data_IF_882714858244
#
_entry.id   IF_882714858244
#
_cell.length_a   1.000
_cell.length_b   1.000
_cell.length_c   1.000
_cell.angle_alpha   90.00
_cell.angle_beta   90.00
_cell.angle_gamma   90.00
#
_symmetry.space_group_name_H-M   'P 1'
#
loop_
_entity.id
_entity.type
_entity.pdbx_description
1 polymer ?
#
# COMPACT_ATOMS: atom_id res chain seq x y z
N UNK A 1 23.22 -60.78 -10.57
CA UNK A 1 24.55 -60.68 -9.35
C UNK A 1 24.49 -59.33 -9.00
N UNK A 2 24.15 -59.71 -7.44
CA UNK A 2 24.80 -58.17 -6.87
C UNK A 2 23.51 -57.17 -6.55
N UNK A 3 22.75 -56.83 -6.41
CA UNK A 3 22.29 -55.90 -4.92
C UNK A 3 23.25 -55.10 -3.76
N UNK A 4 23.36 -53.97 -3.60
CA UNK A 4 23.20 -53.50 -2.56
C UNK A 4 22.94 -51.36 -3.12
N UNK A 5 22.30 -50.95 -1.86
CA UNK A 5 21.36 -51.11 -1.06
C UNK A 5 21.19 -49.59 -0.81
N UNK A 6 19.51 -49.26 -0.58
CA UNK A 6 19.52 -48.12 0.15
C UNK A 6 19.41 -47.85 1.06
N UNK A 7 19.85 -46.59 1.89
CA UNK A 7 19.95 -46.07 2.99
C UNK A 7 18.81 -45.04 3.74
N UNK A 8 17.94 -45.74 3.87
CA UNK A 8 16.59 -45.40 5.27
C UNK A 8 17.39 -44.79 5.93
N UNK A 9 17.00 -43.55 6.66
CA UNK A 9 17.26 -43.29 8.11
C UNK A 9 15.63 -43.02 8.45
N UNK A 10 15.07 -43.86 9.49
CA UNK A 10 14.21 -43.74 10.30
C UNK A 10 14.53 -42.76 11.83
N UNK A 11 13.40 -41.94 12.22
CA UNK A 11 13.11 -41.27 13.29
C UNK A 11 13.70 -41.86 14.59
N UNK A 12 13.68 -40.42 15.80
CA UNK A 12 13.85 -40.91 16.94
C UNK A 12 12.49 -40.03 17.55
N UNK A 13 11.56 -40.16 17.84
CA UNK A 13 10.93 -39.24 18.77
C UNK A 13 10.98 -39.80 20.54
N UNK A 14 11.06 -38.72 20.83
CA UNK A 14 11.49 -38.49 22.35
C UNK A 14 9.93 -38.22 23.24
N UNK A 15 9.06 -38.35 23.68
CA UNK A 15 8.23 -38.65 24.67
C UNK A 15 8.81 -38.66 25.68
N UNK A 16 8.54 -37.37 26.59
CA UNK A 16 8.77 -37.46 28.05
C UNK A 16 7.22 -36.94 28.97
N UNK A 17 6.47 -37.57 29.49
CA UNK A 17 5.47 -37.99 30.03
C UNK A 17 6.16 -38.04 31.74
N UNK A 18 6.29 -36.96 32.73
CA UNK A 18 5.85 -37.08 34.41
C UNK A 18 4.61 -36.00 35.09
N UNK A 19 3.73 -37.59 35.43
CA UNK A 19 2.53 -36.80 36.07
C UNK A 19 2.98 -36.23 37.66
N UNK A 20 1.65 -35.46 38.06
CA UNK A 20 1.92 -34.64 39.38
C UNK A 20 1.74 -33.76 40.14
N UNK A 21 0.76 -32.40 40.38
CA UNK A 21 -0.46 -32.97 41.42
C UNK A 21 -0.84 -31.69 41.41
N UNK A 22 -2.32 -32.38 42.19
CA UNK A 22 -3.30 -31.39 42.48
C UNK A 22 -3.49 -30.72 43.74
N UNK A 23 -3.70 -29.92 43.98
CA UNK A 23 -3.85 -29.51 45.58
C UNK A 23 -3.66 -27.85 45.94
N UNK A 24 -4.50 -27.04 46.18
CA UNK A 24 -5.56 -27.16 46.93
C UNK A 24 -6.04 -25.58 47.21
N UNK A 25 -7.42 -25.35 47.51
CA UNK A 25 -7.89 -23.99 47.51
C UNK A 25 -8.12 -23.47 48.55
N UNK A 26 -8.14 -22.22 49.12
CA UNK A 26 -8.81 -21.44 50.08
C UNK A 26 -7.68 -21.54 51.64
N UNK A 27 -8.08 -20.19 52.08
CA UNK A 27 -8.92 -19.17 52.58
C UNK A 27 -9.11 -17.74 52.45
N UNK A 28 -9.66 -16.87 52.69
CA UNK A 28 -9.79 -15.09 52.66
C UNK A 28 -9.45 -14.98 54.71
N UNK A 29 -9.13 -14.20 55.22
CA UNK A 29 -9.22 -13.14 56.26
C UNK A 29 -9.76 -12.15 56.16
N UNK A 30 -11.04 -11.79 56.38
CA UNK A 30 -11.58 -11.00 57.65
C UNK A 30 -10.26 -10.67 58.47
N UNK A 31 -10.65 -9.07 58.66
CA UNK A 31 -11.64 -8.27 58.47
C UNK A 31 -11.32 -7.18 59.71
N UNK A 32 -11.35 -5.80 59.66
CA UNK A 32 -11.27 -5.13 60.52
C UNK A 32 -12.45 -3.85 60.74
N UNK A 33 -13.38 -3.40 61.14
CA UNK A 33 -14.08 -2.54 60.95
C UNK A 33 -14.18 -1.29 61.76
N UNK A 34 -14.55 -0.17 60.86
CA UNK A 34 -15.52 0.95 60.88
C UNK A 34 -15.15 1.05 62.25
N UNK A 35 -15.50 2.63 62.88
CA UNK A 35 -16.39 3.64 63.04
C UNK A 35 -16.18 4.92 61.90
N UNK A 36 -17.04 5.42 61.04
CA UNK A 36 -17.86 6.48 61.22
C UNK A 36 -17.21 7.60 62.19
N UNK A 37 -17.13 8.74 61.41
CA UNK A 37 -17.55 10.05 61.69
C UNK A 37 -18.45 11.06 60.57
N UNK A 38 -19.63 10.85 60.99
CA UNK A 38 -20.72 11.94 59.95
C UNK A 38 -20.37 13.05 60.86
N UNK A 39 -19.97 14.37 59.40
CA UNK A 39 -20.60 15.50 60.38
C UNK A 39 -20.28 16.79 58.96
N UNK A 40 -21.74 16.67 58.18
CA UNK A 40 -21.71 18.34 57.71
C UNK A 40 -21.20 19.06 56.32
N UNK A 41 -22.31 19.04 55.68
CA UNK A 41 -22.06 19.74 54.18
C UNK A 41 -22.48 21.41 54.37
N UNK A 42 -22.57 22.03 53.50
CA UNK A 42 -22.44 23.88 53.93
C UNK A 42 -24.01 24.26 53.22
N UNK A 43 -23.51 25.55 53.16
CA UNK A 43 -22.31 26.50 52.06
C UNK A 43 -22.52 27.94 52.56
N UNK A 44 -21.23 28.90 51.51
CA UNK A 44 -21.68 29.86 51.30
C UNK A 44 -20.36 30.65 49.84
N UNK A 45 -20.02 30.06 48.56
CA UNK A 45 -19.26 30.88 47.99
C UNK A 45 -20.10 31.26 46.86
N UNK A 46 -20.21 32.40 46.52
CA UNK A 46 -20.97 33.27 45.65
C UNK A 46 -21.04 32.66 44.46
N UNK A 47 -21.99 32.21 43.88
CA UNK A 47 -22.62 32.44 41.79
C UNK A 47 -22.50 33.44 41.34
N UNK A 48 -21.52 33.37 41.12
CA UNK A 48 -21.58 35.20 40.09
C UNK A 48 -22.23 34.75 38.89
N UNK A 49 -23.07 35.18 38.51
CA UNK A 49 -23.84 34.98 37.12
C UNK A 49 -22.99 35.51 36.12
N UNK A 50 -23.41 35.66 35.01
CA UNK A 50 -23.28 35.86 33.47
C UNK A 50 -22.57 35.78 32.30
N UNK A 51 -22.97 35.58 31.29
CA UNK A 51 -24.03 34.82 30.67
C UNK A 51 -23.30 34.00 29.89
N UNK A 52 -24.08 33.06 29.45
CA UNK A 52 -24.16 31.96 28.15
C UNK A 52 -24.46 32.60 26.67
N UNK A 53 -23.32 33.18 25.95
CA UNK A 53 -23.57 33.78 25.11
C UNK A 53 -23.48 32.22 23.92
N UNK A 54 -24.95 31.59 23.57
CA UNK A 54 -25.33 30.57 23.01
C UNK A 54 -25.65 31.33 21.51
N UNK A 55 -24.16 31.31 21.15
CA UNK A 55 -23.91 31.33 19.48
C UNK A 55 -24.63 30.24 18.86
N UNK A 56 -25.78 30.15 18.15
CA UNK A 56 -25.94 28.99 17.45
C UNK A 56 -25.04 29.22 15.96
N UNK A 57 -23.67 28.63 16.22
CA UNK A 57 -23.26 28.22 14.74
C UNK A 57 -24.05 27.68 13.83
N UNK A 58 -24.53 28.33 13.11
CA UNK A 58 -25.06 27.61 11.54
C UNK A 58 -24.18 26.55 10.96
N UNK A 59 -24.63 25.08 10.43
CA UNK A 59 -23.77 24.53 9.94
C UNK A 59 -23.25 24.88 9.22
N UNK A 60 -21.77 25.28 9.16
CA UNK A 60 -21.23 25.73 7.53
C UNK A 60 -21.38 24.33 6.65
N UNK A 61 -21.85 24.48 5.74
CA UNK A 61 -21.84 23.52 4.29
C UNK A 61 -20.50 23.11 4.30
N UNK A 62 -20.47 22.04 4.61
CA UNK A 62 -19.13 21.18 4.12
C UNK A 62 -19.38 21.08 2.28
N UNK A 63 -17.85 22.01 2.03
CA UNK A 63 -17.36 22.44 0.65
C UNK A 63 -17.70 20.99 0.06
N UNK A 64 -17.80 20.32 -1.08
CA UNK A 64 -17.59 19.68 -1.61
C UNK A 64 -16.26 19.18 -1.99
N UNK A 65 -15.24 18.33 -1.26
CA UNK A 65 -14.02 17.55 -0.86
C UNK A 65 -13.61 17.56 -2.91
N UNK A 66 -14.08 17.20 -3.32
CA UNK A 66 -14.18 17.06 -4.50
C UNK A 66 -13.91 18.46 -5.87
N UNK A 67 -14.90 19.38 -4.85
CA UNK A 67 -14.70 20.63 -6.01
C UNK A 67 -13.01 20.88 -5.95
N UNK A 68 -12.10 20.51 -5.23
CA UNK A 68 -10.54 21.30 -5.29
C UNK A 68 -10.40 20.57 -6.32
N UNK A 69 -10.41 19.56 -6.96
CA UNK A 69 -9.48 18.75 -7.91
C UNK A 69 -10.45 18.56 -9.38
N UNK A 70 -9.42 18.86 -9.88
CA UNK A 70 -10.06 18.74 -11.60
C UNK A 70 -9.15 17.67 -12.32
N UNK A 71 -9.79 17.10 -13.08
CA UNK A 71 -9.31 15.98 -14.27
C UNK A 71 -7.89 16.07 -15.12
N UNK A 72 -7.52 17.97 -15.38
CA UNK A 72 -6.89 18.02 -16.15
C UNK A 72 -5.69 18.54 -14.92
N UNK A 73 -5.70 18.76 -13.55
CA UNK A 73 -4.44 18.45 -12.64
C UNK A 73 -3.19 17.30 -13.15
N UNK A 74 -2.27 17.91 -13.07
CA UNK A 74 -1.22 17.30 -13.62
C UNK A 74 -0.87 15.67 -13.02
N UNK A 75 -0.97 15.45 -11.74
CA UNK A 75 -1.13 14.32 -10.60
C UNK A 75 -2.22 12.82 -10.78
N UNK A 76 -3.27 13.89 -11.39
CA UNK A 76 -4.40 13.25 -11.86
C UNK A 76 -4.87 12.82 -13.01
N UNK A 77 -3.92 12.40 -13.81
CA UNK A 77 -3.34 12.22 -15.05
C UNK A 77 -4.11 10.60 -15.05
N UNK A 78 -4.92 10.10 -15.74
CA UNK A 78 -5.50 8.85 -15.36
C UNK A 78 -4.33 7.83 -16.95
N UNK A 79 -4.25 7.11 -16.88
CA UNK A 79 -3.57 6.65 -17.78
C UNK A 79 -3.88 4.96 -17.72
N UNK A 80 -4.16 4.50 -18.71
CA UNK A 80 -4.23 2.69 -18.54
C UNK A 80 -5.05 2.54 -20.04
N UNK A 81 -5.63 0.81 -20.33
CA UNK A 81 -5.58 0.66 -21.51
C UNK A 81 -6.80 1.37 -22.22
N UNK A 82 -7.72 2.71 -21.81
CA UNK A 82 -8.84 2.93 -22.03
C UNK A 82 -8.71 4.40 -22.22
N UNK A 83 -7.27 4.78 -21.49
CA UNK A 83 -6.61 6.12 -21.42
C UNK A 83 -5.16 6.17 -21.73
N UNK A 84 -5.19 5.70 -23.24
CA UNK A 84 -3.43 5.19 -23.69
C UNK A 84 -2.76 6.95 -23.66
N UNK A 85 -1.43 7.19 -23.66
CA UNK A 85 -0.46 8.41 -23.75
C UNK A 85 -0.16 8.04 -25.48
N UNK A 86 -0.41 9.23 -25.79
CA UNK A 86 -0.09 8.66 -27.58
C UNK A 86 1.13 9.40 -28.11
N UNK A 87 1.82 10.39 -26.71
CA UNK A 87 3.18 10.30 -27.06
C UNK A 87 3.76 10.52 -25.47
N UNK A 88 5.11 10.42 -25.38
CA UNK A 88 5.53 10.40 -24.20
C UNK A 88 5.05 12.21 -23.51
N UNK A 89 5.08 12.13 -22.34
CA UNK A 89 4.95 13.55 -21.14
C UNK A 89 5.91 13.85 -21.47
N UNK A 90 6.53 15.20 -21.82
CA UNK A 90 7.46 16.13 -21.77
C UNK A 90 7.82 16.52 -19.99
N UNK A 91 7.91 15.72 -19.23
CA UNK A 91 8.35 15.71 -17.93
C UNK A 91 9.32 15.88 -17.57
N UNK A 92 10.43 16.86 -16.55
CA UNK A 92 11.26 16.86 -16.02
C UNK A 92 11.68 16.05 -14.90
N UNK A 93 12.91 15.36 -14.62
CA UNK A 93 12.95 14.09 -14.24
C UNK A 93 13.81 14.57 -13.43
N UNK A 94 13.84 13.80 -11.90
CA UNK A 94 14.83 14.18 -11.21
C UNK A 94 14.89 12.62 -10.67
N UNK A 95 16.40 12.48 -10.35
CA UNK A 95 16.79 10.92 -10.14
C UNK A 95 16.81 10.83 -8.14
N UNK A 96 16.12 9.62 -7.91
CA UNK A 96 15.64 9.28 -6.37
C UNK A 96 16.40 7.86 -6.18
N UNK A 97 17.29 7.87 -5.31
CA UNK A 97 18.11 6.98 -5.12
C UNK A 97 19.18 6.05 -6.74
N UNK A 98 18.67 6.78 -7.82
CA UNK A 98 19.59 6.68 -8.82
C UNK A 98 18.07 5.91 -9.57
N UNK A 99 17.12 6.28 -9.50
CA UNK A 99 15.94 6.53 -10.13
C UNK A 99 15.42 7.57 -10.97
N UNK A 100 14.62 7.02 -11.95
CA UNK A 100 14.70 8.67 -12.24
C UNK A 100 12.73 8.56 -12.21
N UNK A 101 12.57 10.05 -11.50
CA UNK A 101 10.90 10.31 -11.25
C UNK A 101 10.38 11.66 -11.67
N UNK A 102 9.20 11.89 -11.92
CA UNK A 102 9.11 13.52 -11.93
C UNK A 102 9.21 14.51 -10.93
N UNK A 103 9.95 15.15 -11.22
CA UNK A 103 10.21 16.43 -10.52
C UNK A 103 9.59 16.91 -9.36
N UNK A 104 8.39 16.94 -10.15
CA UNK A 104 7.21 17.32 -8.69
C UNK A 104 6.93 16.68 -8.07
N UNK A 105 7.36 15.22 -8.03
CA UNK A 105 6.98 14.03 -7.15
C UNK A 105 8.29 13.61 -6.46
N UNK A 106 9.72 13.85 -6.80
CA UNK A 106 10.14 13.22 -6.14
C UNK A 106 10.68 14.01 -4.97
N UNK A 107 10.40 14.61 -4.11
CA UNK A 107 10.42 14.76 -3.18
C UNK A 107 9.72 14.12 -2.12
N UNK A 108 8.20 13.37 -2.41
CA UNK A 108 7.67 13.12 -2.26
C UNK A 108 7.90 11.51 -1.97
N UNK A 109 8.40 11.12 -3.40
CA UNK A 109 8.88 9.74 -3.38
C UNK A 109 10.06 9.79 -2.53
N UNK A 110 11.11 10.66 -2.16
CA UNK A 110 12.28 10.50 -1.31
C UNK A 110 11.44 10.22 0.00
N UNK A 111 10.48 10.91 0.55
CA UNK A 111 10.48 11.34 1.87
C UNK A 111 9.33 9.53 2.45
N UNK A 112 8.84 9.15 1.17
CA UNK A 112 8.16 7.98 1.45
C UNK A 112 9.04 6.82 1.68
N UNK A 113 10.56 6.92 0.73
CA UNK A 113 11.26 5.97 1.01
C UNK A 113 11.86 5.84 2.26
N UNK A 114 12.35 7.35 2.80
CA UNK A 114 12.70 7.91 4.21
C UNK A 114 12.17 7.21 5.14
N UNK A 115 10.79 7.38 5.38
CA UNK A 115 9.64 7.30 6.19
C UNK A 115 9.43 5.50 6.68
N UNK A 116 9.39 4.94 5.44
CA UNK A 116 9.75 3.46 5.37
C UNK A 116 11.03 3.04 5.86
N UNK A 117 12.13 3.22 5.42
CA UNK A 117 13.71 3.20 6.43
C UNK A 117 13.48 3.83 7.87
N UNK A 118 12.75 4.50 8.14
CA UNK A 118 12.95 5.45 9.82
C UNK A 118 11.86 4.16 10.48
N UNK A 119 11.04 3.79 9.88
CA UNK A 119 10.23 2.53 10.34
C UNK A 119 10.74 1.09 10.63
N UNK A 120 11.74 1.28 9.77
CA UNK A 120 12.92 0.30 9.68
C UNK A 120 13.09 -1.10 9.25
N UNK A 121 12.61 -0.70 7.83
CA UNK A 121 12.44 -1.70 6.62
C UNK A 121 13.63 -0.97 5.89
N UNK A 122 14.47 -2.22 5.27
CA UNK A 122 15.33 -1.55 3.51
C UNK A 122 14.64 -1.66 2.78
N UNK A 123 13.79 -0.51 2.21
CA UNK A 123 13.33 -0.42 1.30
C UNK A 123 13.73 -0.38 0.15
N UNK A 124 13.66 -1.08 -1.26
CA UNK A 124 14.15 -1.25 -2.23
C UNK A 124 13.30 -0.85 -3.33
N UNK A 125 13.79 0.41 -4.38
CA UNK A 125 12.99 0.76 -5.34
C UNK A 125 13.41 -0.28 -6.72
N UNK A 126 12.66 -0.62 -7.07
CA UNK A 126 12.33 -1.95 -8.13
C UNK A 126 12.30 -1.45 -10.18
N UNK A 127 11.00 -0.21 -9.69
CA UNK A 127 10.91 0.57 -10.93
C UNK A 127 10.31 1.78 -10.83
N UNK A 128 10.65 2.64 -11.62
CA UNK A 128 10.00 4.04 -11.62
C UNK A 128 9.86 4.55 -13.27
N UNK A 129 9.87 5.34 -13.58
CA UNK A 129 9.94 6.30 -14.84
C UNK A 129 10.41 5.71 -15.87
N UNK A 130 9.47 4.91 -16.82
CA UNK A 130 10.26 4.21 -17.89
C UNK A 130 9.69 5.13 -19.57
N UNK A 131 10.55 5.31 -20.21
CA UNK A 131 9.90 5.65 -21.69
C UNK A 131 9.22 4.69 -22.28
N UNK A 132 8.50 4.74 -23.47
CA UNK A 132 7.97 4.05 -24.40
C UNK A 132 8.99 3.11 -25.02
N UNK A 133 9.86 3.39 -25.33
CA UNK A 133 11.43 2.35 -25.46
C UNK A 133 11.51 1.30 -24.66
N UNK A 134 11.36 1.26 -23.64
CA UNK A 134 11.85 0.80 -22.62
C UNK A 134 10.61 -0.16 -22.18
N UNK A 135 9.62 0.66 -22.32
CA UNK A 135 8.41 -0.44 -21.92
C UNK A 135 8.02 -1.10 -23.15
N UNK A 136 8.40 -0.77 -24.12
CA UNK A 136 8.59 -1.79 -25.48
C UNK A 136 9.57 -2.84 -25.63
N UNK A 137 10.74 -2.96 -24.90
CA UNK A 137 11.80 -3.75 -24.67
C UNK A 137 11.41 -4.62 -23.89
N UNK A 138 11.09 -4.03 -22.48
CA UNK A 138 10.33 -4.96 -21.48
C UNK A 138 9.34 -5.91 -22.09
N UNK A 139 8.37 -5.51 -22.82
CA UNK A 139 6.87 -6.72 -23.13
C UNK A 139 7.55 -7.85 -24.39
N UNK A 140 8.61 -6.78 -25.51
CA UNK A 140 9.07 -7.96 -26.22
C UNK A 140 10.30 -8.77 -25.36
N UNK A 141 10.71 -8.24 -24.29
CA UNK A 141 11.48 -9.31 -23.46
C UNK A 141 10.55 -10.40 -22.96
N UNK A 142 9.27 -10.36 -22.11
CA UNK A 142 8.60 -11.55 -21.74
C UNK A 142 7.61 -11.68 -23.10
N UNK A 143 7.42 -11.91 -24.00
CA UNK A 143 7.42 -12.41 -24.94
C UNK A 143 7.98 -13.02 -25.46
N UNK A 144 9.25 -12.80 -25.75
CA UNK A 144 10.16 -14.04 -26.21
C UNK A 144 10.27 -15.05 -25.09
N UNK A 145 10.65 -14.81 -23.76
CA UNK A 145 10.70 -15.59 -22.35
C UNK A 145 9.54 -16.82 -22.76
N UNK A 146 8.11 -16.08 -22.70
CA UNK A 146 7.10 -17.06 -23.14
C UNK A 146 6.95 -18.10 -23.71
N UNK A 147 7.71 -17.43 -25.35
CA UNK A 147 7.85 -18.63 -26.10
C UNK A 147 9.03 -19.63 -26.13
N UNK A 148 10.22 -18.90 -25.73
CA UNK A 148 11.17 -19.80 -25.76
C UNK A 148 11.14 -20.51 -24.92
N UNK A 149 10.78 -20.27 -23.19
CA UNK A 149 10.60 -21.14 -21.84
C UNK A 149 10.09 -21.51 -21.84
N UNK A 150 8.75 -20.93 -21.92
CA UNK A 150 7.30 -21.40 -21.72
C UNK A 150 6.47 -22.30 -22.69
N UNK A 151 7.03 -22.69 -24.19
CA UNK A 151 6.45 -22.97 -25.39
C UNK A 151 5.32 -22.48 -25.93
N UNK A 152 4.49 -21.32 -25.70
CA UNK A 152 3.75 -20.63 -26.17
C UNK A 152 3.56 -20.09 -27.49
N UNK A 153 2.62 -20.43 -28.16
CA UNK A 153 2.82 -19.78 -29.50
C UNK A 153 2.35 -18.18 -29.26
N UNK A 154 3.06 -17.14 -30.23
CA UNK A 154 3.04 -15.96 -30.28
C UNK A 154 1.91 -14.96 -29.86
N UNK A 155 0.73 -15.70 -30.30
CA UNK A 155 -0.65 -15.07 -30.05
C UNK A 155 -0.73 -15.20 -28.49
N UNK A 156 -0.21 -16.24 -27.54
CA UNK A 156 -0.62 -16.64 -26.19
C UNK A 156 0.17 -15.96 -25.58
N UNK A 157 1.31 -15.90 -26.00
CA UNK A 157 2.64 -14.97 -25.28
C UNK A 157 2.52 -13.36 -25.48
N UNK A 158 1.88 -12.84 -26.54
CA UNK A 158 1.32 -11.64 -26.27
C UNK A 158 -0.05 -11.42 -25.45
N UNK A 159 -0.85 -12.19 -25.52
CA UNK A 159 -2.05 -12.35 -24.44
C UNK A 159 -1.51 -12.16 -23.09
N UNK A 160 -1.24 -12.81 -22.80
CA UNK A 160 -0.48 -13.11 -21.47
C UNK A 160 0.22 -11.82 -20.71
N UNK A 161 1.39 -11.55 -21.73
CA UNK A 161 2.30 -10.47 -21.53
C UNK A 161 1.70 -8.98 -21.06
N UNK A 162 0.87 -8.68 -21.95
CA UNK A 162 -0.28 -7.33 -21.38
C UNK A 162 -0.76 -7.70 -20.71
N UNK A 163 -0.75 -8.29 -19.99
CA UNK A 163 -1.58 -8.67 -18.88
C UNK A 163 -0.78 -8.14 -17.17
N UNK A 164 0.21 -8.50 -17.59
CA UNK A 164 1.42 -8.22 -16.09
C UNK A 164 2.52 -7.12 -16.61
N UNK A 165 2.52 -6.54 -18.41
CA UNK A 165 3.27 -5.84 -19.21
C UNK A 165 2.39 -4.93 -19.84
N UNK A 166 2.15 -3.88 -19.25
CA UNK A 166 1.49 -2.71 -19.99
C UNK A 166 2.26 -2.28 -21.11
N UNK A 167 1.37 -2.04 -22.52
CA UNK A 167 2.11 -1.69 -23.81
C UNK A 167 2.84 -0.01 -23.35
N UNK A 168 3.45 0.37 -24.49
CA UNK A 168 3.88 1.75 -24.49
C UNK A 168 3.00 2.60 -24.64
N UNK A 169 3.21 3.49 -23.16
CA UNK A 169 1.57 4.52 -23.51
C UNK A 169 0.69 4.13 -22.43
N UNK A 170 0.33 3.18 -21.88
CA UNK A 170 -0.71 2.49 -21.19
C UNK A 170 0.20 1.72 -19.72
N UNK A 171 1.36 2.40 -19.68
CA UNK A 171 1.66 2.11 -17.86
C UNK A 171 1.89 3.45 -17.77
N UNK A 172 1.44 3.80 -16.11
CA UNK A 172 1.82 4.51 -15.14
C UNK A 172 3.37 4.94 -15.12
N UNK A 173 3.85 3.90 -15.37
CA UNK A 173 5.23 4.26 -15.49
C UNK A 173 5.87 5.40 -16.38
N UNK A 174 5.22 5.46 -17.57
CA UNK A 174 5.40 6.25 -18.50
C UNK A 174 4.94 7.50 -18.04
N UNK A 175 4.65 7.96 -17.10
CA UNK A 175 4.28 9.39 -16.39
C UNK A 175 5.35 9.60 -15.49
N UNK A 176 6.42 8.85 -15.22
CA UNK A 176 6.97 9.32 -14.26
C UNK A 176 6.41 9.65 -12.50
N UNK A 177 5.15 8.78 -12.43
CA UNK A 177 4.24 8.93 -11.34
C UNK A 177 4.26 7.98 -10.15
N UNK A 178 4.72 6.83 -11.14
CA UNK A 178 4.50 5.29 -10.79
C UNK A 178 5.58 4.84 -9.69
N UNK A 179 5.81 4.39 -8.88
CA UNK A 179 7.09 3.38 -8.36
C UNK A 179 6.49 2.11 -7.81
N UNK A 180 7.34 0.90 -7.84
CA UNK A 180 7.48 -0.10 -7.57
C UNK A 180 8.35 -0.01 -6.38
N UNK A 181 7.98 -0.58 -5.33
CA UNK A 181 8.70 -0.67 -4.20
C UNK A 181 8.24 -2.05 -3.38
N UNK A 182 9.91 -2.63 -2.70
CA UNK A 182 9.63 -3.71 -1.86
C UNK A 182 10.66 -3.65 -0.92
N UNK A 183 10.72 -4.54 0.11
CA UNK A 183 12.02 -4.71 0.71
C UNK A 183 12.96 -5.16 0.26
N UNK A 184 14.17 -5.14 0.44
CA UNK A 184 15.64 -5.90 -0.11
C UNK A 184 15.42 -7.50 0.26
N UNK A 185 15.08 -7.99 1.55
CA UNK A 185 15.23 -9.26 1.80
C UNK A 185 13.97 -10.03 0.98
N UNK A 186 12.52 -9.02 0.39
CA UNK A 186 11.52 -9.36 -0.27
C UNK A 186 12.26 -9.67 -2.12
N UNK A 187 12.77 -8.86 -2.23
CA UNK A 187 13.70 -8.72 -3.59
C UNK A 187 14.47 -10.15 -3.48
N UNK A 188 15.69 -10.59 -2.70
CA UNK A 188 16.35 -11.41 -2.91
C UNK A 188 15.47 -12.79 -2.37
N UNK A 189 14.40 -12.90 -2.31
CA UNK A 189 13.80 -14.08 -1.87
C UNK A 189 13.00 -14.44 -3.15
N UNK A 190 12.19 -13.33 -3.95
CA UNK A 190 11.39 -13.39 -5.50
C UNK A 190 12.65 -13.16 -6.62
N UNK A 191 12.53 -13.78 -6.87
CA UNK A 191 12.83 -13.57 -8.75
C UNK A 191 11.84 -12.23 -9.42
N UNK A 192 10.62 -12.59 -9.24
CA UNK A 192 9.66 -11.30 -9.72
C UNK A 192 8.84 -11.36 -9.02
N UNK A 193 8.32 -10.24 -9.13
CA UNK A 193 7.52 -9.30 -7.72
C UNK A 193 6.31 -9.89 -8.50
N UNK A 194 5.07 -10.23 -7.04
CA UNK A 194 4.37 -11.51 -7.12
C UNK A 194 3.42 -11.03 -5.76
N UNK A 195 2.17 -11.53 -5.86
CA UNK A 195 1.33 -11.11 -4.75
C UNK A 195 1.50 -11.41 -3.06
N UNK A 196 2.33 -11.89 -3.39
CA UNK A 196 3.26 -12.27 -2.03
C UNK A 196 3.92 -11.15 -0.91
N UNK A 197 4.29 -10.32 -1.98
CA UNK A 197 4.52 -9.08 -1.42
C UNK A 197 3.53 -8.82 -0.12
N UNK A 198 1.94 -8.69 -0.43
CA UNK A 198 1.33 -8.16 0.67
C UNK A 198 1.40 -9.08 2.30
N UNK A 199 1.97 -10.15 2.22
CA UNK A 199 2.59 -10.79 3.55
C UNK A 199 3.86 -9.86 4.14
N UNK A 200 4.48 -9.37 3.40
CA UNK A 200 5.88 -8.39 3.97
C UNK A 200 4.94 -7.17 4.84
N UNK A 201 5.88 -7.13 5.81
CA UNK A 201 5.60 -6.01 7.10
C UNK A 201 5.52 -4.89 6.41
N UNK A 202 6.21 -4.52 5.45
CA UNK A 202 6.46 -3.27 4.45
C UNK A 202 4.95 -3.09 3.74
N UNK A 203 4.37 -3.95 3.36
CA UNK A 203 3.30 -4.23 2.65
C UNK A 203 2.32 -3.05 3.52
N UNK A 204 1.88 -3.34 4.45
CA UNK A 204 1.56 -3.38 5.39
C UNK A 204 1.65 -1.70 5.98
N UNK A 205 3.02 -1.43 6.03
CA UNK A 205 2.89 0.10 6.68
C UNK A 205 2.86 0.70 5.13
N UNK A 206 2.95 0.40 4.33
CA UNK A 206 2.92 1.28 2.89
C UNK A 206 1.28 1.44 2.72
N UNK A 207 0.62 0.28 2.91
CA UNK A 207 -1.15 0.96 2.84
C UNK A 207 -1.31 1.42 4.29
N UNK A 208 -1.10 1.59 5.15
CA UNK A 208 -1.30 3.01 6.25
C UNK A 208 -0.56 4.06 5.97
N UNK A 209 0.34 4.28 5.53
CA UNK A 209 1.05 5.27 5.36
C UNK A 209 1.29 5.98 3.91
N UNK A 210 0.90 5.59 2.60
CA UNK A 210 1.30 5.53 1.48
C UNK A 210 0.47 7.38 0.93
N UNK A 211 -0.68 7.18 1.55
CA UNK A 211 -1.16 8.12 1.56
C UNK A 211 -0.63 9.80 1.98
N UNK A 212 -0.18 9.99 3.20
CA UNK A 212 0.61 10.85 3.84
C UNK A 212 2.07 11.55 2.88
N UNK A 213 2.15 10.77 2.32
CA UNK A 213 3.12 10.99 1.32
C UNK A 213 2.59 11.41 -0.04
N UNK A 214 1.15 11.21 -0.73
CA UNK A 214 0.80 11.42 -1.56
C UNK A 214 0.87 10.59 -2.77
N UNK A 215 0.79 9.19 -2.28
CA UNK A 215 0.87 8.14 -3.00
C UNK A 215 -0.52 7.22 -2.47
N UNK A 216 -1.35 6.30 -4.01
CA UNK A 216 -2.16 5.60 -3.22
C UNK A 216 -1.35 3.65 -3.98
N UNK A 217 -1.99 2.84 -2.97
CA UNK A 217 -2.03 1.53 -3.97
C UNK A 217 -3.19 1.56 -5.00
N UNK A 218 -2.27 1.46 -5.72
CA UNK A 218 -2.80 1.83 -7.52
C UNK A 218 -3.39 0.62 -8.09
N UNK A 219 -3.10 -0.61 -7.27
CA UNK A 219 -3.89 -1.70 -8.10
C UNK A 219 -4.61 -2.49 -7.10
N UNK A 220 -5.20 -2.59 -6.56
CA UNK A 220 -6.04 -3.16 -4.91
C UNK A 220 -6.92 -4.81 -5.65
N UNK A 221 -6.47 -5.59 -5.05
CA UNK A 221 -7.55 -6.71 -4.98
C UNK A 221 -8.74 -6.71 -5.77
N UNK A 222 -9.83 -6.22 -4.91
CA UNK A 222 -11.19 -5.32 -5.54
C UNK A 222 -11.64 -4.84 -6.32
N UNK A 223 -10.79 -3.97 -6.94
CA UNK A 223 -10.83 -3.57 -8.35
C UNK A 223 -10.42 -3.94 -9.67
N UNK A 224 -9.65 -4.97 -10.07
CA UNK A 224 -8.84 -4.99 -11.10
C UNK A 224 -10.07 -5.23 -12.48
N UNK A 225 -11.45 -5.51 -11.82
CA UNK A 225 -12.09 -5.44 -13.18
C UNK A 225 -12.43 -4.09 -13.70
N UNK A 226 -12.17 -2.62 -12.88
CA UNK A 226 -12.19 -0.91 -12.57
C UNK A 226 -10.58 -0.84 -13.55
N UNK A 227 -9.71 -1.08 -12.97
CA UNK A 227 -8.49 -0.58 -13.41
C UNK A 227 -7.88 -1.83 -14.62
N UNK A 228 -8.52 -3.14 -15.18
CA UNK A 228 -7.79 -3.11 -15.89
C UNK A 228 -6.90 -3.96 -15.84
N UNK A 229 -6.38 -3.87 -14.68
CA UNK A 229 -4.59 -4.82 -14.42
C UNK A 229 -5.10 -5.70 -13.04
N UNK A 230 -4.40 -6.80 -12.88
CA UNK A 230 -4.04 -7.38 -11.90
C UNK A 230 -4.21 -6.70 -10.41
N UNK A 231 -4.01 -7.59 -9.41
CA UNK A 231 -3.19 -6.90 -8.11
C UNK A 231 -2.10 -6.78 -7.96
N UNK A 232 -1.38 -5.89 -7.41
CA UNK A 232 0.11 -5.64 -7.55
C UNK A 232 0.82 -5.07 -6.14
N UNK A 233 0.34 -4.98 -5.07
CA UNK A 233 0.91 -5.30 -3.92
C UNK A 233 2.20 -4.12 -3.59
N UNK A 234 3.12 -3.99 -4.56
CA UNK A 234 3.89 -3.03 -5.36
C UNK A 234 4.04 -1.94 -5.74
N UNK A 235 3.16 -1.49 -6.11
CA UNK A 235 2.84 -0.81 -7.51
C UNK A 235 1.78 0.24 -6.75
N UNK A 236 3.04 1.74 -6.60
CA UNK A 236 2.24 2.84 -5.88
C UNK A 236 2.20 4.48 -6.70
N UNK A 237 1.17 4.91 -7.12
CA UNK A 237 0.97 6.12 -7.94
C UNK A 237 0.77 7.23 -7.19
N UNK A 238 1.27 8.20 -7.32
CA UNK A 238 1.27 9.53 -6.92
C UNK A 238 0.07 10.36 -7.50
N UNK A 239 -0.77 10.98 -6.81
CA UNK A 239 -1.75 11.57 -6.78
C UNK A 239 -2.01 13.04 -6.08
N UNK A 240 -0.77 13.36 -5.13
CA UNK A 240 -1.28 14.47 -4.08
C UNK A 240 -1.63 13.41 -2.75
N UNK A 241 -1.33 14.46 -1.39
CA UNK A 241 -1.56 14.08 -0.42
C UNK A 241 -3.24 14.24 -0.20
N UNK A 242 -3.71 15.49 -0.61
CA UNK A 242 -5.12 15.13 -0.73
C UNK A 242 -6.00 14.68 -1.04
N UNK A 243 -5.69 14.20 -2.83
CA UNK A 243 -6.27 13.24 -3.33
C UNK A 243 -6.22 11.96 -3.14
N UNK A 244 -4.68 11.49 -2.47
CA UNK A 244 -4.39 10.06 -1.86
C UNK A 244 -5.38 9.84 -0.80
N UNK A 245 -5.23 10.62 0.24
CA UNK A 245 -6.06 10.47 1.54
C UNK A 245 -7.41 10.07 1.36
N UNK A 246 -8.34 11.09 0.36
CA UNK A 246 -9.48 10.52 -0.04
C UNK A 246 -9.91 9.42 -0.69
N UNK A 247 -8.83 9.26 -1.93
CA UNK A 247 -9.10 7.96 -2.41
C UNK A 247 -8.71 6.69 -1.48
N UNK A 248 -7.97 6.80 -0.44
CA UNK A 248 -7.34 5.31 0.37
C UNK A 248 -8.12 5.28 1.48
N UNK A 249 -8.57 6.95 2.53
CA UNK A 249 -9.91 6.63 2.95
C UNK A 249 -11.67 6.12 2.66
N UNK A 250 -11.48 6.39 1.37
CA UNK A 250 -13.00 5.81 0.84
C UNK A 250 -13.13 4.46 0.02
N UNK A 251 -11.71 3.80 0.49
CA UNK A 251 -11.64 2.44 -0.66
C UNK A 251 -11.81 2.50 -2.16
N UNK A 252 -11.32 3.71 -2.86
CA UNK A 252 -11.71 3.89 -4.14
C UNK A 252 -10.16 3.29 -4.65
N UNK A 253 -10.49 3.35 -6.01
CA UNK A 253 -9.33 3.32 -7.05
C UNK A 253 -9.35 4.25 -7.71
N UNK A 254 -8.04 4.97 -8.64
CA UNK A 254 -8.19 6.38 -9.45
C UNK A 254 -8.96 6.46 -10.36
N UNK A 255 -9.70 5.19 -10.77
CA UNK A 255 -10.70 5.59 -11.69
C UNK A 255 -12.32 6.02 -11.05
N UNK A 256 -12.21 5.88 -10.17
CA UNK A 256 -13.72 5.74 -9.27
C UNK A 256 -13.36 7.01 -8.66
N UNK A 257 -12.22 7.74 -8.38
CA UNK A 257 -12.34 8.93 -7.89
C UNK A 257 -12.22 10.00 -9.41
N UNK A 258 -11.60 9.68 -10.40
CA UNK A 258 -11.40 10.63 -11.39
C UNK A 258 -12.99 10.60 -12.15
N UNK A 259 -13.82 9.79 -11.92
CA UNK A 259 -15.05 9.75 -12.24
C UNK A 259 -16.05 10.29 -11.87
N UNK A 260 -15.60 10.93 -10.47
CA UNK A 260 -16.38 11.70 -9.34
C UNK A 260 -16.31 13.24 -9.21
N UNK A 261 -14.89 13.20 -10.47
CA UNK A 261 -14.43 14.59 -10.22
C UNK A 261 -14.89 15.32 -11.26
N UNK A 262 -15.52 17.02 -11.53
CA UNK A 262 -16.16 17.63 -12.04
C UNK A 262 -15.76 17.93 -13.09
N UNK A 263 -16.51 18.19 -14.04
CA UNK A 263 -16.38 17.84 -15.97
C UNK A 263 -15.66 19.46 -16.31
#
# INVERSE_FOLDING_TARGET
MQRQGRRLWAVAAAVLLLLGGCGERRPLSRGEEVPSQEASLPPEEEASSLPSSSTEEEPAQEADPLAAFSREDWQLILVNARHPLEEELAVELESVYGYQFDRRAAEALQAMVDGGTAAGFQVQLVDTYRSFAVSQANLDRRIRQLVEEDGCTLEEAQAIAVRWIAPPGQSEHNTGLAVDLVTVEYRQANQLLNHNFEEDPFFSWLVAHCADYGFILRYPKDKEEITGITYEPWHYRYVGEEAARYIMDHGLCLEEFWEQLPS
#
